data_IF_930363819079
#
_entry.id   IF_930363819079
#
_cell.length_a   1.000
_cell.length_b   1.000
_cell.length_c   1.000
_cell.angle_alpha   90.00
_cell.angle_beta   90.00
_cell.angle_gamma   90.00
#
_symmetry.space_group_name_H-M   'P 1'
#
loop_
_entity.id
_entity.type
_entity.pdbx_description
1 polymer ?
#
# COMPACT_ATOMS: atom_id res chain seq x y z
N UNK A 1 -8.65 33.95 42.62
CA UNK A 1 -9.21 32.72 42.34
C UNK A 1 -8.74 32.21 40.76
N UNK A 2 -7.94 32.05 40.34
CA UNK A 2 -8.22 31.59 38.93
C UNK A 2 -7.41 30.19 38.68
N UNK A 3 -8.89 29.94 37.92
CA UNK A 3 -8.71 28.30 37.18
C UNK A 3 -7.75 28.35 36.06
N UNK A 4 -6.66 27.58 36.22
CA UNK A 4 -5.98 27.21 34.83
C UNK A 4 -7.12 26.31 34.42
N UNK A 5 -7.22 26.83 32.94
CA UNK A 5 -7.42 25.73 31.95
C UNK A 5 -6.56 24.91 31.11
N UNK A 6 -6.60 23.55 31.74
CA UNK A 6 -5.76 22.24 31.01
C UNK A 6 -5.79 22.38 29.65
N UNK A 7 -5.13 22.48 29.09
CA UNK A 7 -5.39 22.13 27.36
C UNK A 7 -5.01 20.74 27.33
N UNK A 8 -6.17 20.29 27.45
CA UNK A 8 -6.21 18.62 27.20
C UNK A 8 -5.62 18.59 25.72
N UNK A 9 -4.09 17.55 25.97
CA UNK A 9 -3.54 16.78 24.63
C UNK A 9 -5.22 16.40 24.15
N UNK A 10 -5.70 16.27 22.89
CA UNK A 10 -6.20 15.13 22.19
C UNK A 10 -5.15 14.31 21.60
N UNK A 11 -4.96 13.27 22.35
CA UNK A 11 -4.31 12.04 21.86
C UNK A 11 -5.42 11.06 20.88
N UNK A 12 -5.32 11.69 19.20
CA UNK A 12 -6.24 11.09 18.67
C UNK A 12 -5.27 9.57 18.75
N UNK A 13 -6.22 8.86 18.81
CA UNK A 13 -5.80 7.15 19.33
C UNK A 13 -6.04 6.66 18.00
N UNK A 14 -4.61 6.69 17.19
CA UNK A 14 -3.89 6.36 15.99
C UNK A 14 -3.54 4.80 16.40
N UNK A 15 -4.79 3.75 15.55
CA UNK A 15 -4.44 2.42 15.32
C UNK A 15 -3.17 2.13 14.34
N UNK A 16 -2.73 3.22 14.34
CA UNK A 16 -1.58 2.79 13.02
C UNK A 16 -1.16 1.80 13.73
N UNK A 17 -0.75 0.49 13.40
CA UNK A 17 0.81 -0.40 13.75
C UNK A 17 2.24 0.40 13.83
N UNK A 18 2.96 -0.39 14.49
CA UNK A 18 4.71 0.07 14.49
C UNK A 18 4.96 -0.30 12.74
N UNK A 19 5.88 0.37 12.69
CA UNK A 19 7.14 0.43 11.38
C UNK A 19 8.29 -0.43 11.71
N UNK A 20 8.54 -1.36 11.38
CA UNK A 20 9.62 -2.11 11.39
C UNK A 20 10.63 -1.64 11.17
N UNK A 21 11.62 -1.39 10.91
CA UNK A 21 13.01 -0.79 10.58
C UNK A 21 14.17 -2.32 10.80
N UNK A 22 14.29 -2.39 9.08
CA UNK A 22 15.18 -3.58 9.31
C UNK A 22 16.55 -3.14 8.42
N UNK A 23 17.61 -2.28 9.16
CA UNK A 23 18.67 -2.03 8.78
C UNK A 23 19.71 -2.60 9.35
N UNK A 24 20.95 -2.65 9.39
CA UNK A 24 22.36 -3.56 10.31
C UNK A 24 23.09 -1.96 9.98
N UNK A 25 22.95 -1.09 9.75
CA UNK A 25 23.57 -0.10 9.69
C UNK A 25 23.32 0.91 11.30
N UNK A 26 23.94 0.72 12.52
CA UNK A 26 23.09 1.51 13.08
C UNK A 26 22.46 3.17 13.31
N UNK A 27 23.66 3.88 12.95
CA UNK A 27 23.65 5.43 12.43
C UNK A 27 22.21 5.59 11.51
N UNK A 28 22.27 4.48 10.51
CA UNK A 28 20.80 4.67 9.76
C UNK A 28 19.75 4.41 10.21
N UNK A 29 19.63 2.70 10.90
CA UNK A 29 18.82 2.36 11.70
C UNK A 29 18.24 3.39 12.55
N UNK A 30 19.42 4.27 13.79
CA UNK A 30 18.52 5.18 14.60
C UNK A 30 18.17 6.20 13.72
N UNK A 31 18.68 6.93 12.84
CA UNK A 31 18.22 7.98 12.03
C UNK A 31 16.81 8.40 11.43
N UNK A 32 16.63 6.60 10.69
CA UNK A 32 14.98 6.35 10.62
C UNK A 32 14.33 6.23 11.59
N UNK A 33 14.72 5.56 12.69
CA UNK A 33 13.77 5.55 14.59
C UNK A 33 13.49 6.69 14.46
N UNK A 34 14.35 7.41 14.68
CA UNK A 34 14.10 9.05 15.13
C UNK A 34 13.17 9.72 14.41
N UNK A 35 13.67 10.13 12.96
CA UNK A 35 12.73 10.61 11.96
C UNK A 35 11.28 10.15 12.18
N UNK A 36 10.92 8.63 11.85
CA UNK A 36 9.53 8.50 11.79
C UNK A 36 9.46 9.14 13.71
N UNK A 37 9.64 8.94 14.20
CA UNK A 37 9.09 9.09 15.67
C UNK A 37 8.65 10.10 16.07
N UNK A 38 9.78 11.46 15.39
CA UNK A 38 9.90 12.52 15.57
C UNK A 38 8.14 13.00 14.29
N UNK A 39 7.71 12.54 13.13
CA UNK A 39 6.67 12.39 12.37
C UNK A 39 5.20 11.92 13.11
N UNK A 40 5.66 11.31 14.47
CA UNK A 40 4.48 10.67 14.58
C UNK A 40 4.17 8.81 14.87
N UNK A 41 5.48 8.35 14.44
CA UNK A 41 4.50 6.77 14.20
C UNK A 41 5.64 6.00 14.92
N UNK A 42 5.20 5.15 15.68
CA UNK A 42 5.67 4.01 16.58
C UNK A 42 7.07 3.34 15.39
N UNK A 43 8.36 3.10 16.05
CA UNK A 43 8.63 1.91 15.42
C UNK A 43 9.12 1.17 16.16
N UNK A 44 10.05 0.10 16.01
CA UNK A 44 10.46 -0.81 16.23
C UNK A 44 11.39 -1.32 15.10
N UNK A 45 13.19 -1.69 15.70
CA UNK A 45 14.26 -1.52 15.29
C UNK A 45 14.74 -3.35 15.09
N UNK A 46 15.62 -3.69 14.12
CA UNK A 46 15.93 -4.62 13.72
C UNK A 46 17.25 -4.70 13.25
N UNK A 47 18.07 -4.73 13.83
CA UNK A 47 19.87 -4.92 12.87
C UNK A 47 19.84 -6.23 12.39
N UNK A 48 18.94 -6.99 12.33
CA UNK A 48 19.75 -8.27 10.88
C UNK A 48 18.23 -8.53 10.20
N UNK A 49 18.17 -9.44 9.05
CA UNK A 49 17.21 -10.03 8.57
C UNK A 49 16.58 -11.27 9.07
N UNK A 50 17.11 -12.35 9.77
CA UNK A 50 16.79 -12.95 10.76
C UNK A 50 15.97 -12.53 11.92
N UNK A 51 16.51 -11.53 12.95
CA UNK A 51 15.56 -10.85 13.55
C UNK A 51 14.45 -10.14 13.34
N UNK A 52 14.77 -9.68 12.09
CA UNK A 52 13.62 -9.03 11.60
C UNK A 52 12.39 -10.34 10.84
N UNK A 53 12.77 -11.31 10.98
CA UNK A 53 11.93 -12.34 10.48
C UNK A 53 10.99 -12.83 11.90
N UNK A 54 12.21 -13.35 12.82
CA UNK A 54 11.48 -13.02 14.04
C UNK A 54 10.54 -12.57 15.06
N UNK A 55 10.58 -10.93 15.00
CA UNK A 55 9.40 -10.04 15.06
C UNK A 55 8.55 -10.20 14.49
N UNK A 56 8.32 -10.59 12.63
CA UNK A 56 7.64 -11.10 12.46
C UNK A 56 6.72 -11.61 12.31
N UNK A 57 7.30 -13.00 12.76
CA UNK A 57 6.30 -14.15 12.95
C UNK A 57 5.97 -14.32 14.14
N UNK A 58 6.83 -13.03 15.13
CA UNK A 58 6.29 -13.36 16.95
C UNK A 58 4.99 -12.46 17.09
N UNK A 59 4.46 -11.39 16.17
CA UNK A 59 3.43 -10.55 16.31
C UNK A 59 3.42 -9.49 14.54
N UNK A 60 2.70 -10.53 13.77
CA UNK A 60 2.61 -9.97 12.66
C UNK A 60 1.87 -8.64 12.60
N UNK A 61 0.98 -9.07 13.34
CA UNK A 61 -0.37 -7.59 13.36
C UNK A 61 -0.12 -6.73 14.02
N UNK A 62 1.04 -6.21 14.70
CA UNK A 62 1.71 -5.09 15.33
C UNK A 62 2.67 -4.27 14.53
N UNK A 63 2.62 -4.51 12.96
CA UNK A 63 3.19 -3.78 12.03
C UNK A 63 2.29 -3.46 10.76
N UNK A 64 2.28 -2.33 10.68
CA UNK A 64 1.63 -1.67 9.65
C UNK A 64 2.70 -1.12 8.19
N UNK A 65 3.89 -1.53 8.48
CA UNK A 65 4.88 -1.21 6.98
C UNK A 65 6.44 -1.86 7.83
N UNK A 66 7.28 -2.40 6.69
CA UNK A 66 8.37 -2.73 7.05
C UNK A 66 8.97 -1.99 6.12
N UNK A 67 10.65 -1.03 6.75
CA UNK A 67 11.27 -0.25 5.88
C UNK A 67 12.73 -1.48 5.89
N UNK A 68 13.03 -1.94 4.63
CA UNK A 68 13.89 -3.30 4.23
C UNK A 68 15.07 -2.85 4.12
N UNK A 69 16.17 -3.05 4.41
CA UNK A 69 17.32 -2.59 3.77
C UNK A 69 17.41 -4.44 3.13
N UNK A 70 18.11 -4.35 1.66
CA UNK A 70 18.33 -5.56 1.14
C UNK A 70 19.71 -5.91 1.09
N UNK A 71 20.99 -5.29 1.87
CA UNK A 71 22.34 -5.76 2.05
C UNK A 71 22.42 -6.07 3.97
N UNK A 72 21.69 -6.87 4.37
CA UNK A 72 21.30 -7.72 5.47
C UNK A 72 22.25 -8.75 5.86
N UNK A 73 22.73 -9.07 7.02
CA UNK A 73 23.90 -9.94 7.41
C UNK A 73 22.86 -10.99 7.69
N UNK A 74 23.83 -12.49 7.30
CA UNK A 74 22.59 -13.63 7.01
C UNK A 74 21.87 -13.86 6.81
N UNK A 75 20.23 -13.37 6.79
CA UNK A 75 19.42 -13.49 5.89
C UNK A 75 18.90 -11.99 5.14
N UNK A 76 19.50 -12.24 3.86
CA UNK A 76 18.99 -11.21 3.17
C UNK A 76 17.71 -10.95 2.72
N UNK A 77 17.88 -9.34 2.48
CA UNK A 77 16.84 -8.69 1.88
C UNK A 77 15.65 -9.61 0.98
N UNK A 78 16.23 -9.89 0.21
CA UNK A 78 15.56 -10.34 -0.78
C UNK A 78 14.78 -11.95 -0.64
N UNK A 79 15.39 -12.55 0.23
CA UNK A 79 15.32 -13.92 1.17
C UNK A 79 13.92 -13.32 1.87
N UNK A 80 14.22 -12.36 2.94
CA UNK A 80 13.56 -12.10 3.93
C UNK A 80 12.20 -11.37 3.20
N UNK A 81 11.70 -10.45 1.82
CA UNK A 81 10.87 -9.86 1.58
C UNK A 81 9.80 -11.10 0.73
N UNK A 82 10.99 -11.80 0.51
CA UNK A 82 9.81 -13.35 -0.17
C UNK A 82 9.09 -13.99 1.15
N UNK A 83 9.80 -13.95 2.23
CA UNK A 83 8.83 -14.81 3.23
C UNK A 83 8.06 -13.75 4.16
N UNK A 84 8.16 -12.64 3.73
CA UNK A 84 7.30 -11.54 4.42
C UNK A 84 6.18 -11.95 3.45
N UNK A 85 6.30 -11.95 1.90
CA UNK A 85 5.09 -11.90 0.83
C UNK A 85 4.23 -13.26 0.88
N UNK A 86 4.94 -14.58 1.67
CA UNK A 86 4.38 -15.81 1.82
C UNK A 86 3.43 -15.57 3.64
N UNK A 87 4.07 -15.21 4.18
CA UNK A 87 3.51 -14.59 5.31
C UNK A 87 2.51 -13.95 5.13
N UNK A 88 2.50 -12.21 4.87
CA UNK A 88 1.11 -11.90 4.34
C UNK A 88 1.54 -11.12 3.41
N UNK A 89 1.22 -10.88 2.23
CA UNK A 89 1.13 -10.60 0.68
C UNK A 89 0.79 -9.12 0.86
N UNK A 90 -0.23 -8.33 1.95
CA UNK A 90 -1.02 -7.11 1.66
C UNK A 90 0.37 -5.87 2.78
N UNK A 91 1.27 -6.81 3.46
CA UNK A 91 2.12 -6.09 4.07
C UNK A 91 2.90 -4.91 3.62
N UNK A 92 2.84 -3.28 3.38
CA UNK A 92 3.20 -3.10 2.73
C UNK A 92 5.13 -2.90 3.27
N UNK A 93 5.79 -3.20 2.24
CA UNK A 93 7.15 -3.02 1.87
C UNK A 93 7.96 -2.31 1.44
N UNK A 94 8.46 -1.02 1.94
CA UNK A 94 9.52 -0.08 1.53
C UNK A 94 11.06 -0.54 1.52
N UNK A 95 11.79 -0.75 0.38
CA UNK A 95 13.38 -1.56 0.19
C UNK A 95 14.27 -0.03 0.52
N UNK A 96 14.77 -0.31 0.98
CA UNK A 96 16.19 0.81 1.16
C UNK A 96 17.12 -0.18 0.41
N UNK A 97 17.92 0.39 -1.10
CA UNK A 97 19.23 -0.02 -1.71
C UNK A 97 20.02 0.77 -2.22
N UNK A 98 21.16 0.25 -2.17
CA UNK A 98 22.09 1.29 -2.77
C UNK A 98 22.22 0.90 -3.95
N UNK A 99 21.73 -0.02 -4.79
CA UNK A 99 21.52 -0.35 -5.95
C UNK A 99 20.91 0.94 -6.71
N UNK A 100 21.46 1.21 -7.75
CA UNK A 100 20.75 2.36 -8.77
C UNK A 100 20.82 2.08 -10.08
N UNK A 101 20.88 0.75 -10.05
CA UNK A 101 20.99 0.02 -11.60
C UNK A 101 19.20 -0.74 -11.89
N UNK A 102 18.65 0.20 -13.18
CA UNK A 102 17.30 0.08 -13.17
C UNK A 102 16.51 -1.10 -13.52
N UNK A 103 17.26 -2.17 -13.69
CA UNK A 103 16.98 -3.68 -14.02
C UNK A 103 16.79 -4.22 -12.40
N UNK A 104 17.72 -4.14 -11.82
CA UNK A 104 17.54 -4.39 -10.10
C UNK A 104 16.29 -4.17 -9.35
N UNK A 105 16.13 -2.45 -9.53
CA UNK A 105 14.73 -1.94 -9.15
C UNK A 105 13.59 -2.45 -9.72
N UNK A 106 13.64 -2.91 -10.84
CA UNK A 106 12.50 -3.65 -11.35
C UNK A 106 12.73 -5.55 -10.92
N UNK A 107 13.69 -6.08 -10.65
CA UNK A 107 13.45 -7.04 -9.97
C UNK A 107 13.29 -6.75 -8.51
N UNK A 108 13.75 -5.51 -7.99
CA UNK A 108 13.11 -6.07 -6.58
C UNK A 108 11.00 -5.65 -6.27
N UNK A 109 10.73 -4.77 -7.25
CA UNK A 109 9.27 -4.65 -7.56
C UNK A 109 8.45 -6.07 -7.85
N UNK A 110 9.38 -6.92 -8.95
CA UNK A 110 8.83 -7.80 -9.29
C UNK A 110 8.67 -8.96 -8.09
N UNK A 111 9.83 -8.70 -7.32
CA UNK A 111 10.23 -9.78 -6.13
C UNK A 111 8.98 -9.30 -5.14
N UNK A 112 8.01 -8.12 -5.17
CA UNK A 112 6.78 -7.70 -4.61
C UNK A 112 6.85 -6.52 -3.34
N UNK A 113 8.27 -6.09 -3.44
CA UNK A 113 8.19 -4.68 -3.11
C UNK A 113 6.87 -4.12 -3.45
N UNK A 114 6.56 -2.96 -2.55
CA UNK A 114 5.88 -1.75 -3.09
C UNK A 114 6.38 -0.89 -3.55
N UNK A 115 7.00 -0.56 -2.50
CA UNK A 115 8.50 0.60 -2.93
C UNK A 115 9.67 0.75 -2.51
N UNK A 116 10.39 1.65 -3.33
CA UNK A 116 11.78 1.51 -2.38
C UNK A 116 12.60 2.96 -2.70
N UNK A 117 13.53 2.88 -1.97
CA UNK A 117 14.41 4.39 -2.08
C UNK A 117 16.00 3.96 -1.93
N UNK A 118 16.55 4.69 -2.75
CA UNK A 118 17.92 4.81 -2.91
C UNK A 118 18.64 5.24 -1.99
N UNK A 119 19.98 4.55 -1.44
CA UNK A 119 20.82 5.12 -0.53
C UNK A 119 22.25 5.84 -1.74
N UNK A 120 22.50 6.88 -1.07
CA UNK A 120 22.24 8.15 -0.02
C UNK A 120 20.39 8.27 -0.23
N UNK A 121 19.45 8.53 0.23
CA UNK A 121 18.62 9.11 0.98
C UNK A 121 18.55 10.28 1.75
N UNK A 122 17.18 11.41 1.46
CA UNK A 122 16.78 12.03 2.41
C UNK A 122 15.52 11.85 3.61
N UNK A 123 15.68 11.92 4.54
CA UNK A 123 14.71 11.66 5.35
C UNK A 123 13.42 12.19 5.15
N UNK A 124 13.60 13.28 4.85
CA UNK A 124 12.18 13.77 4.00
C UNK A 124 11.18 12.91 3.29
N UNK A 125 12.36 12.37 1.92
CA UNK A 125 11.74 11.37 0.98
C UNK A 125 11.26 10.10 1.76
N UNK A 126 11.72 9.76 2.77
CA UNK A 126 11.69 8.67 3.76
C UNK A 126 10.23 8.58 4.18
N UNK A 127 9.86 9.92 5.21
CA UNK A 127 8.87 10.07 5.74
C UNK A 127 7.44 10.38 4.61
N UNK A 128 8.03 10.84 3.64
CA UNK A 128 6.63 10.69 2.70
C UNK A 128 6.16 9.72 2.39
N UNK A 129 7.51 8.81 1.71
CA UNK A 129 7.01 7.50 1.13
C UNK A 129 6.20 6.49 2.14
N UNK A 130 6.40 6.58 3.62
CA UNK A 130 6.06 6.10 4.77
C UNK A 130 4.64 6.61 4.62
N UNK A 131 4.25 7.69 4.96
CA UNK A 131 3.04 8.27 4.95
C UNK A 131 2.14 7.88 3.73
N UNK A 132 2.74 7.98 2.55
CA UNK A 132 1.89 7.13 1.47
C UNK A 132 1.21 6.06 1.89
N UNK A 133 2.35 5.35 2.23
CA UNK A 133 2.33 3.72 2.15
C UNK A 133 1.26 3.40 3.08
N UNK A 134 1.58 4.26 4.02
CA UNK A 134 0.00 4.23 5.78
C UNK A 134 -1.35 4.86 5.44
N UNK A 135 -1.26 5.69 4.55
CA UNK A 135 -2.62 6.30 4.59
C UNK A 135 -3.44 5.76 3.59
N UNK A 136 -3.40 5.06 2.90
CA UNK A 136 -4.37 3.94 2.18
C UNK A 136 -4.13 2.20 3.10
N UNK A 137 -3.95 2.73 4.19
CA UNK A 137 -4.50 1.29 5.15
C UNK A 137 -5.18 2.31 6.28
N UNK A 138 -5.49 3.64 6.11
CA UNK A 138 -6.50 4.42 7.26
C UNK A 138 -7.47 4.73 6.42
N UNK A 139 -7.62 5.04 5.07
CA UNK A 139 -8.12 5.98 4.45
C UNK A 139 -10.04 5.57 4.47
N UNK A 140 -10.55 5.12 5.89
CA UNK A 140 -11.69 5.21 6.04
C UNK A 140 -12.20 6.75 7.22
N UNK A 141 -11.13 7.79 7.01
CA UNK A 141 -11.29 9.18 7.81
C UNK A 141 -11.72 10.26 7.00
N UNK A 142 -12.89 10.66 6.01
CA UNK A 142 -13.14 11.74 5.36
C UNK A 142 -12.36 12.98 6.07
N UNK A 143 -11.32 13.47 5.59
CA UNK A 143 -11.08 14.89 6.18
C UNK A 143 -12.29 15.80 5.51
N UNK A 144 -12.66 16.74 6.33
CA UNK A 144 -13.42 17.93 6.22
C UNK A 144 -12.56 18.86 6.41
N UNK A 145 -12.33 19.38 4.44
CA UNK A 145 -12.48 20.62 4.34
C UNK A 145 -12.09 20.67 3.02
N UNK A 146 -13.70 21.80 2.75
CA UNK A 146 -13.56 22.83 1.05
C UNK A 146 -14.79 22.22 0.73
N UNK A 147 -16.03 23.85 1.80
CA UNK A 147 -16.45 24.39 0.45
C UNK A 147 -17.74 23.79 -0.53
N UNK A 148 -18.89 23.86 -0.20
CA UNK A 148 -20.28 23.86 -0.45
C UNK A 148 -20.54 24.26 -1.96
N UNK A 149 -21.13 23.25 -3.00
CA UNK A 149 -21.53 23.68 -4.16
C UNK A 149 -22.61 22.86 -3.92
N UNK A 150 -24.01 23.47 -3.68
CA UNK A 150 -25.48 22.86 -4.14
C UNK A 150 -25.90 22.25 -5.30
N UNK A 151 -26.59 20.99 -5.37
CA UNK A 151 -27.32 20.23 -5.60
C UNK A 151 -28.06 19.36 -5.60
N UNK A 152 -29.51 19.43 -5.15
CA UNK A 152 -30.19 18.62 -4.59
C UNK A 152 -30.22 17.00 -5.70
N UNK A 153 -30.32 16.05 -5.40
CA UNK A 153 -31.12 15.29 -5.85
C UNK A 153 -31.35 14.10 -5.30
N UNK A 154 -32.87 14.02 -5.05
CA UNK A 154 -33.59 12.98 -3.98
C UNK A 154 -32.76 11.57 -3.49
N UNK A 155 -32.67 11.39 -2.07
CA UNK A 155 -32.72 9.86 -1.47
C UNK A 155 -34.25 9.33 -1.28
N UNK A 156 -34.06 8.20 -1.66
CA UNK A 156 -35.54 7.50 -2.17
C UNK A 156 -34.74 6.35 -0.89
N UNK A 157 -35.50 6.40 0.15
CA UNK A 157 -35.29 5.17 1.80
C UNK A 157 -35.31 3.90 1.26
N UNK A 158 -34.41 2.96 2.11
CA UNK A 158 -34.38 1.85 2.39
C UNK A 158 -34.72 1.28 3.23
N UNK A 159 -35.67 1.44 4.14
CA UNK A 159 -35.41 0.68 5.67
C UNK A 159 -35.01 -0.62 5.60
N UNK A 160 -33.81 -0.87 6.34
CA UNK A 160 -33.48 -3.00 6.86
C UNK A 160 -32.76 -2.48 8.10
N UNK A 161 -33.30 -2.66 8.64
CA UNK A 161 -32.85 -3.20 10.79
C UNK A 161 -31.97 -4.21 10.42
N UNK A 162 -30.17 -4.20 11.04
CA UNK A 162 -29.63 -4.97 10.95
C UNK A 162 -27.62 -4.42 11.27
N UNK A 163 -27.55 -4.68 11.90
CA UNK A 163 -26.00 -4.73 12.49
C UNK A 163 -25.24 -3.56 12.54
N UNK A 164 -25.02 -2.42 13.56
CA UNK A 164 -23.34 -1.12 13.42
C UNK A 164 -22.78 -1.65 13.78
N UNK A 165 -21.97 -2.38 12.23
CA UNK A 165 -20.58 -2.08 12.08
C UNK A 165 -20.39 -1.80 10.94
N UNK A 166 -19.49 -0.46 10.71
CA UNK A 166 -18.88 -0.46 9.65
C UNK A 166 -19.53 1.02 8.20
N UNK A 167 -19.51 1.99 7.99
CA UNK A 167 -20.19 3.09 7.35
C UNK A 167 -19.70 3.70 6.71
N UNK A 168 -18.68 3.47 6.45
CA UNK A 168 -17.03 4.47 5.78
C UNK A 168 -16.71 3.80 4.42
N UNK A 169 -17.15 2.88 3.89
CA UNK A 169 -16.90 2.86 2.59
C UNK A 169 -17.38 3.48 1.72
N UNK A 170 -17.11 4.76 1.02
CA UNK A 170 -17.61 5.14 -0.24
C UNK A 170 -17.45 4.25 -1.74
N UNK A 171 -18.94 3.75 -1.69
CA UNK A 171 -19.12 2.80 -3.03
C UNK A 171 -19.28 1.40 -2.83
N UNK A 172 -19.43 0.74 -3.54
CA UNK A 172 -19.75 -0.75 -3.42
C UNK A 172 -18.18 -1.83 -2.74
N UNK A 173 -18.97 -2.61 -1.64
CA UNK A 173 -18.09 -3.43 -0.94
C UNK A 173 -17.51 -4.24 -2.14
N UNK A 174 -17.61 -4.75 -2.74
CA UNK A 174 -17.48 -5.30 -4.27
C UNK A 174 -17.78 -5.04 -5.29
N UNK A 175 -16.27 -5.05 -6.13
CA UNK A 175 -16.30 -4.40 -7.57
C UNK A 175 -16.38 -5.48 -8.33
N UNK A 176 -17.31 -5.87 -9.11
CA UNK A 176 -17.37 -7.17 -9.84
C UNK A 176 -16.71 -6.45 -11.76
N UNK A 177 -16.02 -7.55 -12.44
CA UNK A 177 -16.55 -6.93 -14.14
C UNK A 177 -15.60 -8.99 -14.30
N UNK A 178 -16.36 -8.96 -15.09
CA UNK A 178 -16.68 -10.41 -15.90
C UNK A 178 -16.37 -11.41 -14.56
N UNK A 179 -15.38 -12.38 -14.45
CA UNK A 179 -15.10 -13.33 -13.52
C UNK A 179 -14.30 -12.91 -12.06
N UNK A 180 -13.77 -11.12 -12.31
CA UNK A 180 -12.79 -10.60 -11.18
C UNK A 180 -14.14 -10.46 -10.35
N UNK A 181 -13.77 -10.55 -8.79
CA UNK A 181 -14.27 -9.90 -7.82
C UNK A 181 -13.31 -9.39 -6.80
N UNK A 182 -13.41 -8.05 -6.86
CA UNK A 182 -12.17 -7.46 -5.95
C UNK A 182 -13.20 -6.96 -4.98
N UNK A 183 -13.15 -7.86 -3.76
CA UNK A 183 -13.51 -7.34 -2.01
C UNK A 183 -12.93 -6.13 -1.32
N UNK A 184 -13.11 -5.25 -1.05
CA UNK A 184 -12.73 -3.85 -0.50
C UNK A 184 -12.79 -4.13 1.20
N UNK A 185 -13.79 -5.04 1.54
CA UNK A 185 -13.18 -5.14 2.85
C UNK A 185 -11.89 -6.32 3.36
N UNK A 186 -12.32 -7.21 2.63
CA UNK A 186 -10.83 -8.16 2.59
C UNK A 186 -9.81 -7.95 1.98
N UNK A 187 -9.29 -6.70 1.37
CA UNK A 187 -8.89 -6.60 0.44
C UNK A 187 -8.15 -7.94 -0.46
N UNK A 188 -9.25 -8.51 -0.95
CA UNK A 188 -8.73 -10.03 -1.59
C UNK A 188 -9.40 -10.05 -3.21
N UNK A 189 -8.44 -10.28 -3.94
CA UNK A 189 -9.08 -10.47 -5.46
C UNK A 189 -9.44 -11.96 -5.64
N UNK A 190 -10.32 -12.15 -6.58
CA UNK A 190 -11.15 -13.14 -6.51
C UNK A 190 -11.01 -13.47 -8.19
N UNK A 191 -10.84 -14.85 -8.71
CA UNK A 191 -10.94 -15.06 -10.04
C UNK A 191 -11.90 -16.50 -10.09
N UNK A 192 -13.62 -16.35 -10.69
CA UNK A 192 -14.26 -17.47 -10.88
C UNK A 192 -14.68 -17.85 -9.12
N UNK A 193 -14.69 -17.22 -8.35
CA UNK A 193 -14.88 -17.50 -6.43
C UNK A 193 -13.34 -18.23 -6.07
N UNK A 194 -12.48 -17.85 -6.75
CA UNK A 194 -10.89 -18.80 -6.73
C UNK A 194 -10.79 -17.55 -6.04
N UNK A 195 -9.52 -17.66 -4.59
CA UNK A 195 -8.54 -16.62 -4.23
C UNK A 195 -7.82 -16.48 -5.18
N UNK A 196 -7.45 -15.13 -5.47
CA UNK A 196 -6.11 -14.51 -5.81
C UNK A 196 -4.57 -14.56 -5.11
N UNK A 197 -3.96 -15.17 -5.01
CA UNK A 197 -2.93 -15.46 -4.17
C UNK A 197 -1.65 -14.05 -3.93
N UNK A 198 -0.97 -13.48 -2.99
CA UNK A 198 0.00 -12.68 -2.88
C UNK A 198 -0.33 -11.66 -3.79
N UNK A 199 -1.58 -10.81 -3.80
CA UNK A 199 -2.11 -9.41 -4.30
C UNK A 199 -1.60 -8.22 -3.56
N UNK A 200 -0.68 -7.18 -3.64
CA UNK A 200 0.20 -6.45 -2.85
C UNK A 200 -1.37 -5.28 -2.65
N UNK A 201 -0.74 -4.18 -1.76
CA UNK A 201 -1.61 -3.23 -1.92
C UNK A 201 -1.48 -2.15 -2.81
N UNK A 202 -0.34 -1.86 -3.79
CA UNK A 202 -0.58 -1.05 -4.96
C UNK A 202 -1.40 -1.87 -6.03
N UNK A 203 -0.86 -2.99 -6.36
CA UNK A 203 -1.59 -4.00 -7.12
C UNK A 203 -3.10 -4.16 -6.73
N UNK A 204 -3.18 -4.03 -5.56
CA UNK A 204 -5.17 -3.54 -5.24
C UNK A 204 -5.59 -2.70 -5.33
N UNK A 205 -4.83 -1.48 -5.32
CA UNK A 205 -5.11 -0.11 -5.47
C UNK A 205 -5.35 -0.05 -7.28
N UNK A 206 -4.56 -0.40 -7.64
CA UNK A 206 -4.02 -0.54 -9.25
C UNK A 206 -5.77 -1.16 -10.11
N UNK A 207 -6.19 -2.19 -9.12
CA UNK A 207 -7.33 -2.96 -10.43
C UNK A 207 -8.66 -2.18 -9.71
N UNK A 208 -8.44 -1.87 -7.72
CA UNK A 208 -9.65 -0.65 -7.89
C UNK A 208 -9.99 0.24 -8.59
N UNK A 209 -9.09 1.06 -8.92
CA UNK A 209 -8.75 2.19 -9.93
C UNK A 209 -9.74 1.56 -11.53
N UNK A 210 -9.02 0.77 -12.10
CA UNK A 210 -9.34 0.10 -13.22
C UNK A 210 -10.82 -0.73 -13.28
N UNK A 211 -10.78 -1.43 -12.26
CA UNK A 211 -12.12 -2.07 -12.36
C UNK A 211 -13.84 -1.68 -11.94
N UNK A 212 -13.17 -0.43 -11.01
CA UNK A 212 -14.27 0.55 -11.01
C UNK A 212 -14.84 2.00 -12.24
N UNK A 213 -13.98 1.76 -13.01
CA UNK A 213 -14.30 2.63 -14.40
C UNK A 213 -13.93 1.70 -15.57
N UNK A 214 -14.41 0.35 -15.68
CA UNK A 214 -13.87 -0.38 -16.87
C UNK A 214 -13.53 -0.24 -17.87
N UNK A 215 -14.63 1.04 -19.19
CA UNK A 215 -14.25 1.27 -19.79
C UNK A 215 -13.38 2.30 -20.11
N UNK A 216 -12.97 3.17 -19.06
CA UNK A 216 -12.08 4.00 -19.04
C UNK A 216 -10.75 3.85 -18.88
N UNK A 217 -9.75 5.23 -20.07
CA UNK A 217 -8.82 4.61 -20.04
C UNK A 217 -7.92 5.35 -19.19
N UNK A 218 -6.81 5.14 -18.29
CA UNK A 218 -6.31 5.83 -17.38
C UNK A 218 -4.96 6.06 -18.15
N UNK A 219 -3.80 7.70 -17.88
CA UNK A 219 -2.75 7.52 -18.22
C UNK A 219 -1.89 6.79 -17.24
N UNK A 220 -0.48 6.21 -17.37
CA UNK A 220 0.24 5.64 -16.33
C UNK A 220 0.43 6.59 -15.42
N UNK A 221 0.29 7.97 -15.30
CA UNK A 221 0.93 9.22 -14.52
C UNK A 221 -0.81 8.80 -13.38
N UNK A 222 -1.73 8.86 -14.10
CA UNK A 222 -3.32 9.19 -13.22
C UNK A 222 -3.30 8.13 -12.17
N UNK A 223 -3.08 6.61 -12.64
CA UNK A 223 -2.61 5.19 -12.05
C UNK A 223 -1.97 5.10 -10.85
N UNK A 224 -0.80 6.16 -11.31
CA UNK A 224 0.19 6.19 -10.48
C UNK A 224 -0.09 6.96 -9.15
N UNK A 225 -0.06 8.43 -9.44
CA UNK A 225 -1.05 9.02 -8.37
C UNK A 225 -2.22 8.54 -7.70
N UNK A 226 -3.16 7.83 -8.39
CA UNK A 226 -3.96 7.09 -7.21
C UNK A 226 -3.05 5.86 -6.81
N UNK A 227 -2.40 4.77 -6.79
CA UNK A 227 -2.00 3.85 -6.06
C UNK A 227 -1.03 4.34 -5.33
N UNK A 228 -0.21 5.27 -5.82
CA UNK A 228 0.90 5.79 -4.55
C UNK A 228 0.59 6.79 -4.01
N UNK A 229 -0.66 7.72 -3.94
CA UNK A 229 -1.09 8.55 -3.29
C UNK A 229 0.06 9.99 -4.02
N UNK A 230 1.16 10.37 -4.87
CA UNK A 230 1.68 10.86 -4.65
C UNK A 230 2.04 11.26 -6.60
N UNK A 231 2.48 12.58 -6.57
CA UNK A 231 2.49 13.19 -7.74
C UNK A 231 3.77 12.46 -8.73
N UNK A 232 3.14 12.03 -9.77
CA UNK A 232 4.21 11.19 -10.60
C UNK A 232 5.58 12.05 -11.03
N UNK A 233 6.59 11.33 -10.93
CA UNK A 233 7.66 12.26 -10.61
C UNK A 233 8.77 11.41 -11.78
N UNK A 234 8.01 10.76 -13.08
CA UNK A 234 8.81 10.60 -14.29
C UNK A 234 9.50 9.07 -14.01
N UNK A 235 9.14 8.06 -13.55
CA UNK A 235 8.95 7.06 -13.76
C UNK A 235 8.38 5.98 -13.84
N UNK A 236 7.70 5.77 -14.74
CA UNK A 236 6.62 4.62 -14.78
C UNK A 236 6.84 3.35 -15.03
N UNK A 237 7.97 2.79 -15.03
CA UNK A 237 8.72 1.59 -15.19
C UNK A 237 8.07 0.76 -13.90
N UNK A 238 8.31 1.27 -12.56
CA UNK A 238 7.46 0.54 -11.45
C UNK A 238 5.84 0.35 -11.81
N UNK A 239 5.12 1.08 -12.01
CA UNK A 239 3.47 0.92 -12.62
C UNK A 239 3.47 -0.18 -13.88
N UNK A 240 4.21 0.10 -15.01
CA UNK A 240 4.27 -1.23 -16.03
C UNK A 240 4.52 -2.80 -15.44
N UNK A 241 5.49 -2.77 -14.17
CA UNK A 241 5.96 -4.15 -13.34
C UNK A 241 4.48 -4.53 -12.36
N UNK A 242 4.18 -3.61 -12.10
CA UNK A 242 2.98 -3.71 -10.92
C UNK A 242 1.59 -4.57 -12.22
N UNK A 243 1.48 -3.88 -12.94
CA UNK A 243 0.34 -4.52 -14.08
C UNK A 243 1.00 -5.95 -14.68
N UNK A 244 1.99 -6.16 -14.62
CA UNK A 244 2.97 -7.50 -15.03
C UNK A 244 3.10 -8.36 -13.87
N UNK A 245 2.41 -8.32 -12.68
CA UNK A 245 2.96 -9.42 -11.55
C UNK A 245 1.31 -9.24 -11.97
N UNK A 246 -0.04 -8.31 -11.36
CA UNK A 246 -1.13 -8.83 -11.53
C UNK A 246 -1.41 -9.74 -12.96
N UNK A 247 -1.04 -9.57 -14.11
CA UNK A 247 -1.28 -9.86 -15.27
C UNK A 247 -1.07 -11.71 -14.63
N UNK A 248 0.42 -11.82 -14.10
CA UNK A 248 1.22 -13.06 -14.07
C UNK A 248 0.09 -13.80 -12.70
N UNK A 249 -0.14 -13.06 -12.12
CA UNK A 249 -1.54 -13.74 -10.75
C UNK A 249 -2.75 -13.98 -11.02
N UNK A 250 -3.26 -13.24 -12.18
CA UNK A 250 -4.30 -13.97 -12.76
C UNK A 250 -4.12 -15.39 -13.33
N UNK A 251 -3.26 -15.03 -14.21
CA UNK A 251 -2.92 -16.08 -15.33
C UNK A 251 -2.83 -17.34 -14.60
N UNK A 252 -2.76 -17.57 -13.26
CA UNK A 252 -2.54 -18.94 -12.51
C UNK A 252 -4.02 -19.65 -12.65
N UNK A 253 -4.91 -18.45 -12.58
CA UNK A 253 -6.45 -19.51 -12.28
C UNK A 253 -7.25 -19.12 -13.71
N UNK A 254 -6.84 -18.50 -14.27
CA UNK A 254 -7.60 -18.29 -15.97
C UNK A 254 -6.03 -17.71 -17.39
N UNK A 255 -6.37 -18.59 -18.17
CA UNK A 255 -6.19 -17.83 -19.41
C UNK A 255 -7.06 -16.26 -20.10
N UNK A 256 -7.88 -16.09 -19.44
CA UNK A 256 -8.70 -14.84 -19.77
C UNK A 256 -7.94 -13.22 -19.58
N UNK A 257 -7.77 -12.79 -20.10
CA UNK A 257 -6.40 -11.52 -20.00
C UNK A 257 -7.70 -10.14 -19.23
N UNK A 258 -7.55 -9.45 -18.57
CA UNK A 258 -8.71 -8.40 -18.18
C UNK A 258 -7.71 -7.08 -18.21
N UNK A 259 -6.57 -6.94 -18.35
CA UNK A 259 -6.23 -5.94 -18.50
C UNK A 259 -5.06 -5.51 -19.48
N UNK A 260 -6.11 -4.32 -20.70
CA UNK A 260 -5.41 -4.11 -21.88
C UNK A 260 -4.98 -3.55 -21.50
N UNK A 261 -3.45 -3.00 -22.33
CA UNK A 261 -2.51 -1.77 -22.87
C UNK A 261 -2.56 -0.93 -24.07
N UNK A 262 -3.01 0.22 -23.59
CA UNK A 262 -3.90 1.08 -24.40
C UNK A 262 -1.87 1.94 -25.01
N UNK A 263 -1.21 1.40 -26.33
CA UNK A 263 -0.05 2.10 -26.52
C UNK A 263 -0.02 3.54 -26.92
N UNK A 264 0.84 4.29 -25.69
CA UNK A 264 1.16 5.60 -25.79
C UNK A 264 0.51 5.94 -24.64
N UNK A 265 -0.75 5.40 -23.98
CA UNK A 265 -1.50 6.01 -23.10
C UNK A 265 -1.58 5.64 -21.77
N UNK A 266 -1.88 4.42 -21.94
CA UNK A 266 -1.65 3.32 -20.31
C UNK A 266 -3.03 2.13 -20.39
N UNK A 267 -3.37 2.00 -19.70
CA UNK A 267 -4.04 0.38 -18.91
C UNK A 267 -5.46 0.95 -18.92
N UNK A 268 -6.43 0.13 -19.35
CA UNK A 268 -8.15 0.31 -19.04
C UNK A 268 -8.27 -1.15 -18.49
N UNK A 269 -9.75 -1.81 -17.92
CA UNK A 269 -9.99 -3.19 -18.36
C UNK A 269 -10.40 -3.34 -19.40
N UNK A 270 -10.00 -4.79 -19.67
CA UNK A 270 -10.54 -5.40 -21.04
C UNK A 270 -11.92 -5.70 -20.92
N UNK A 271 -13.03 -5.64 -21.74
CA UNK A 271 -14.44 -6.05 -22.22
C UNK A 271 -14.89 -7.25 -22.27
#
# INVERSE_FOLDING_TARGET
MVQQIEKGNIMTDNKSGEILIIEDDKDINDLLATALSKAGYRTRQAWSGTEGELLLKLDREAYALVLLDMMLPGLSGEELLARIRQMDASLPVIILTAKDELDEKINLLVAGADDYITKPFEIKEVVARVAVQLRHAVADVPSKSGKAGENQTKAENYTGQGDTTNTYIAGPVKIEHRQLVLDRISRQLYVADNAVDGITKQEFAILELLMAHPRQVFAKEDIFEYAWDEPYIGETKTLDVHISNIRKKIKKLTDDEYIETVWGIGYKMKE
#
